data_IF_236971031408
#
_entry.id   IF_236971031408
#
_cell.length_a   1.000
_cell.length_b   1.000
_cell.length_c   1.000
_cell.angle_alpha   90.00
_cell.angle_beta   90.00
_cell.angle_gamma   90.00
#
_symmetry.space_group_name_H-M   'P 1'
#
loop_
_entity.id
_entity.type
_entity.pdbx_description
1 polymer ?
#
# COMPACT_ATOMS: atom_id res chain seq x y z
N UNK A 1 5.31 -24.73 16.85
CA UNK A 1 4.18 -24.02 16.40
C UNK A 1 3.63 -24.20 14.55
N UNK A 2 2.85 -24.63 14.43
CA UNK A 2 2.14 -24.50 13.01
C UNK A 2 2.69 -23.49 11.96
N UNK A 3 2.91 -23.96 11.11
CA UNK A 3 2.97 -22.34 9.92
C UNK A 3 1.40 -22.24 9.65
N UNK A 4 0.80 -21.28 9.58
CA UNK A 4 -0.62 -21.23 9.72
C UNK A 4 -0.52 -20.50 7.79
N UNK A 5 0.51 -19.84 7.34
CA UNK A 5 0.20 -19.00 6.46
C UNK A 5 -0.14 -19.86 5.12
N UNK A 6 0.22 -21.06 4.55
CA UNK A 6 -0.61 -21.63 3.74
C UNK A 6 -2.08 -21.86 3.99
N UNK A 7 -2.46 -22.04 5.38
CA UNK A 7 -3.82 -21.57 5.33
C UNK A 7 -4.90 -21.08 5.51
N UNK A 8 -3.89 -19.62 5.85
CA UNK A 8 -4.44 -18.37 6.05
C UNK A 8 -4.29 -17.83 4.61
N UNK A 9 -3.57 -17.77 3.88
CA UNK A 9 -3.60 -17.86 2.17
C UNK A 9 -4.27 -18.12 1.43
N UNK A 10 -5.21 -19.60 1.96
CA UNK A 10 -6.22 -20.53 1.51
C UNK A 10 -7.56 -19.63 1.45
N UNK A 11 -7.74 -18.95 2.64
CA UNK A 11 -8.98 -18.38 3.36
C UNK A 11 -8.86 -17.18 2.79
N UNK A 12 -7.99 -16.56 2.68
CA UNK A 12 -8.05 -14.96 1.55
C UNK A 12 -8.46 -15.17 0.29
N UNK A 13 -7.72 -16.19 0.05
CA UNK A 13 -8.39 -16.41 -1.80
C UNK A 13 -9.84 -16.63 -1.70
N UNK A 14 -10.19 -17.51 -0.55
CA UNK A 14 -11.77 -18.26 -0.53
C UNK A 14 -12.55 -16.54 -0.11
N UNK A 15 -12.09 -15.45 0.85
CA UNK A 15 -12.74 -14.57 0.60
C UNK A 15 -12.82 -13.67 -0.47
N UNK A 16 -11.64 -13.62 -0.79
CA UNK A 16 -12.00 -12.59 -2.60
C UNK A 16 -12.81 -13.44 -3.35
N UNK A 17 -13.42 -14.31 -3.54
CA UNK A 17 -14.25 -15.14 -4.15
C UNK A 17 -13.86 -14.57 -6.33
N UNK A 18 -13.10 -14.28 -6.26
CA UNK A 18 -12.81 -14.18 -7.41
C UNK A 18 -12.54 -12.58 -8.02
N UNK A 19 -12.96 -11.82 -6.95
CA UNK A 19 -12.47 -10.35 -7.23
C UNK A 19 -11.56 -9.56 -6.82
N UNK A 20 -10.51 -10.37 -7.60
CA UNK A 20 -9.14 -9.65 -7.39
C UNK A 20 -9.26 -8.73 -8.68
N UNK A 21 -8.29 -7.33 -8.61
CA UNK A 21 -7.62 -6.56 -9.71
C UNK A 21 -6.00 -6.78 -9.37
N UNK A 22 -5.98 -5.74 -10.45
CA UNK A 22 -4.76 -5.82 -10.83
C UNK A 22 -3.54 -5.38 -9.89
N UNK A 23 -4.30 -4.78 -8.66
CA UNK A 23 -3.60 -4.24 -7.56
C UNK A 23 -3.70 -4.49 -6.16
N UNK A 24 -4.45 -5.48 -6.21
CA UNK A 24 -4.91 -6.43 -4.90
C UNK A 24 -4.81 -8.05 -5.11
N UNK A 25 -3.92 -8.39 -5.87
CA UNK A 25 -3.28 -9.96 -5.88
C UNK A 25 -2.30 -10.78 -4.75
N UNK A 26 -2.10 -11.74 -4.96
CA UNK A 26 -1.26 -12.77 -4.35
C UNK A 26 -0.15 -12.13 -4.45
N UNK A 27 0.72 -11.69 -5.79
CA UNK A 27 1.80 -10.97 -5.57
C UNK A 27 2.01 -9.69 -4.97
N UNK A 28 0.72 -8.80 -4.72
CA UNK A 28 0.77 -7.95 -3.70
C UNK A 28 1.50 -8.22 -2.34
N UNK A 29 0.51 -9.22 -2.00
CA UNK A 29 0.99 -9.70 -0.44
C UNK A 29 2.08 -10.25 -0.51
N UNK A 30 2.55 -11.06 -1.21
CA UNK A 30 3.60 -11.42 -1.18
C UNK A 30 5.60 -10.35 -1.25
N UNK A 31 5.10 -9.20 -1.92
CA UNK A 31 5.60 -8.28 -1.98
C UNK A 31 5.80 -7.03 -1.13
N UNK A 32 4.12 -7.14 -0.20
CA UNK A 32 4.38 -6.39 0.98
C UNK A 32 4.69 -7.62 2.36
N UNK A 33 5.31 -8.59 2.27
CA UNK A 33 5.56 -9.55 3.46
C UNK A 33 6.91 -9.50 2.81
N UNK A 34 7.79 -9.17 1.56
CA UNK A 34 8.77 -8.80 1.97
C UNK A 34 9.46 -7.68 1.90
N UNK A 35 8.58 -6.62 1.69
CA UNK A 35 9.40 -5.13 2.63
C UNK A 35 8.78 -5.24 3.82
N UNK A 36 7.65 -6.28 4.61
CA UNK A 36 7.56 -6.18 5.91
C UNK A 36 8.96 -6.88 6.41
N UNK A 37 9.47 -7.99 6.16
CA UNK A 37 10.42 -8.62 6.51
C UNK A 37 11.72 -8.04 6.76
N UNK A 38 11.94 -7.09 5.50
CA UNK A 38 13.14 -5.87 5.77
C UNK A 38 13.07 -4.97 6.83
N UNK A 39 11.77 -4.72 7.26
CA UNK A 39 11.76 -3.38 8.03
C UNK A 39 11.62 -3.95 9.45
N UNK A 40 10.77 -5.41 9.43
CA UNK A 40 11.43 -5.87 11.07
C UNK A 40 12.42 -6.55 11.35
N UNK A 41 13.54 -6.67 10.35
CA UNK A 41 14.89 -6.96 11.15
C UNK A 41 15.43 -6.05 11.41
N UNK A 42 15.21 -4.62 11.60
CA UNK A 42 15.61 -3.75 12.89
C UNK A 42 14.55 -3.69 13.41
N UNK A 43 13.49 -3.88 13.92
CA UNK A 43 11.92 -3.59 15.04
C UNK A 43 12.07 -4.78 15.56
N UNK A 44 12.68 -4.88 17.10
CA UNK A 44 12.94 -6.30 17.60
C UNK A 44 11.45 -6.59 18.36
N UNK A 45 10.93 -5.93 18.29
CA UNK A 45 9.62 -6.02 19.83
C UNK A 45 8.41 -6.48 18.17
N UNK A 46 8.66 -6.88 17.13
CA UNK A 46 7.51 -7.70 16.33
C UNK A 46 7.43 -8.79 16.82
N UNK A 47 5.84 -9.46 16.72
CA UNK A 47 5.66 -10.67 17.04
C UNK A 47 5.69 -11.00 15.13
N UNK A 48 6.59 -11.58 14.62
CA UNK A 48 7.08 -12.39 13.13
C UNK A 48 5.52 -12.54 12.37
N UNK A 49 4.84 -13.78 13.62
CA UNK A 49 3.65 -14.50 13.05
C UNK A 49 2.28 -13.65 13.25
N UNK A 50 1.84 -12.66 14.23
CA UNK A 50 0.69 -11.80 14.21
C UNK A 50 1.46 -11.09 12.83
N UNK A 51 1.88 -10.48 12.21
CA UNK A 51 2.37 -9.33 11.51
C UNK A 51 2.56 -10.40 9.85
N UNK A 52 2.97 -11.48 10.30
CA UNK A 52 2.32 -12.72 8.46
C UNK A 52 0.71 -12.42 8.41
N UNK A 53 -0.09 -12.51 9.39
CA UNK A 53 -1.26 -12.87 9.30
C UNK A 53 -1.77 -11.50 9.07
N UNK A 54 -1.23 -10.49 9.68
CA UNK A 54 -2.20 -8.71 9.38
C UNK A 54 -2.04 -8.70 7.68
N UNK A 55 -0.15 -9.12 7.24
CA UNK A 55 0.10 -8.89 5.92
C UNK A 55 -0.72 -9.42 5.27
N UNK A 56 -1.73 -10.78 5.54
CA UNK A 56 -1.83 -11.97 4.49
C UNK A 56 -3.34 -11.47 4.44
N UNK A 57 -4.03 -10.52 5.52
CA UNK A 57 -5.15 -10.32 5.68
C UNK A 57 -5.60 -8.88 5.33
N UNK A 58 -4.59 -8.67 5.42
CA UNK A 58 -4.88 -6.31 5.33
C UNK A 58 -5.69 -6.04 4.34
N UNK A 59 -6.03 -6.72 3.00
CA UNK A 59 -6.49 -6.61 2.01
C UNK A 59 -7.63 -7.37 1.68
N UNK A 60 -8.28 -8.47 3.07
CA UNK A 60 -9.53 -9.19 2.74
C UNK A 60 -10.48 -8.62 1.99
N UNK A 61 -10.76 -7.75 2.64
CA UNK A 61 -12.06 -7.07 1.82
C UNK A 61 -11.53 -5.71 0.88
N UNK A 62 -12.26 -5.89 -0.03
CA UNK A 62 -11.66 -4.61 -0.70
C UNK A 62 -12.57 -4.12 -1.31
N UNK A 63 -13.32 -2.53 -0.87
CA UNK A 63 -14.15 -2.20 -1.80
C UNK A 63 -13.90 -1.27 -2.56
N UNK A 64 -14.45 -0.59 -3.89
CA UNK A 64 -14.24 0.05 -5.16
C UNK A 64 -13.90 1.40 -4.44
N UNK A 65 -13.21 2.18 -5.27
CA UNK A 65 -12.39 3.53 -5.13
C UNK A 65 -13.72 4.31 -5.12
N UNK A 66 -14.57 4.69 -5.16
CA UNK A 66 -15.88 5.80 -5.12
C UNK A 66 -16.64 5.09 -4.34
N UNK A 67 -16.80 3.55 -3.51
CA UNK A 67 -17.67 3.72 -2.26
C UNK A 67 -17.92 4.21 -1.15
N UNK A 68 -18.85 4.76 -0.86
CA UNK A 68 -19.34 5.43 0.40
C UNK A 68 -18.58 4.95 1.62
N UNK A 69 -18.46 3.93 1.56
CA UNK A 69 -17.74 2.75 2.73
C UNK A 69 -16.59 2.30 2.98
N UNK A 70 -15.80 3.50 1.76
CA UNK A 70 -14.59 2.32 1.47
C UNK A 70 -13.67 2.90 2.41
N UNK A 71 -13.97 3.70 3.12
CA UNK A 71 -12.80 3.67 4.86
C UNK A 71 -13.07 2.50 5.57
N UNK A 72 -14.25 1.66 5.95
CA UNK A 72 -14.31 0.71 6.45
C UNK A 72 -13.68 -0.42 6.00
N UNK A 73 -13.04 -0.58 4.67
CA UNK A 73 -12.32 -1.70 4.03
C UNK A 73 -11.21 -2.40 4.88
N UNK A 74 -10.41 -1.76 5.69
CA UNK A 74 -9.62 -1.74 6.54
C UNK A 74 -10.02 -2.77 8.03
N UNK A 75 -11.17 -2.18 8.16
CA UNK A 75 -11.87 -2.59 9.26
C UNK A 75 -12.67 -3.66 9.11
N UNK A 76 -13.31 -4.04 8.22
CA UNK A 76 -13.67 -5.49 7.42
C UNK A 76 -12.81 -6.36 7.61
N UNK A 77 -11.73 -6.09 6.75
CA UNK A 77 -10.87 -7.01 6.79
C UNK A 77 -10.03 -7.22 7.86
N UNK A 78 -10.10 -6.82 8.99
CA UNK A 78 -9.37 -6.92 9.75
C UNK A 78 -10.25 -8.06 11.38
N UNK A 79 -11.51 -7.78 10.88
CA UNK A 79 -12.83 -8.92 11.61
C UNK A 79 -12.46 -10.04 11.00
N UNK A 80 -12.32 -10.03 9.66
CA UNK A 80 -12.45 -11.61 8.62
C UNK A 80 -11.06 -12.00 9.41
N UNK A 81 -10.18 -11.63 9.36
CA UNK A 81 -9.06 -11.98 10.26
C UNK A 81 -8.73 -12.22 11.39
N UNK A 82 -9.73 -11.70 12.35
CA UNK A 82 -9.84 -11.66 14.28
C UNK A 82 -11.00 -13.15 13.86
N UNK A 83 -12.20 -13.12 13.41
CA UNK A 83 -12.69 -14.10 13.56
C UNK A 83 -11.91 -15.45 12.80
N UNK A 84 -11.14 -15.42 11.93
CA UNK A 84 -10.70 -16.49 11.19
C UNK A 84 -9.24 -17.16 12.81
N UNK A 85 -8.62 -16.24 12.83
CA UNK A 85 -7.75 -16.40 13.85
C UNK A 85 -8.06 -16.96 15.28
N UNK A 86 -9.20 -16.69 15.46
CA UNK A 86 -9.94 -17.23 16.67
C UNK A 86 -10.38 -18.61 16.38
N UNK A 87 -10.88 -19.02 15.18
CA UNK A 87 -11.06 -20.38 14.96
C UNK A 87 -9.57 -20.85 15.09
N UNK A 88 -8.89 -20.90 14.84
CA UNK A 88 -7.76 -21.52 14.69
C UNK A 88 -6.55 -21.40 16.34
N UNK A 89 -7.52 -20.75 17.44
CA UNK A 89 -7.35 -21.48 18.50
C UNK A 89 -6.32 -20.30 19.32
N UNK A 90 -6.15 -19.04 17.98
CA UNK A 90 -5.03 -17.73 18.63
C UNK A 90 -5.63 -17.02 20.24
N UNK A 91 -5.14 -16.77 20.98
CA UNK A 91 -5.25 -15.82 22.01
C UNK A 91 -5.51 -14.28 21.99
N UNK A 92 -6.48 -14.05 22.76
CA UNK A 92 -6.73 -12.63 22.28
C UNK A 92 -6.02 -11.63 22.29
N UNK A 93 -5.33 -11.48 23.05
CA UNK A 93 -3.86 -10.30 22.75
C UNK A 93 -3.62 -10.94 21.69
N UNK A 94 -3.13 -11.84 20.92
CA UNK A 94 -2.22 -12.12 19.82
C UNK A 94 -3.30 -11.06 18.50
N UNK A 95 -4.63 -11.65 18.81
CA UNK A 95 -5.91 -11.34 17.59
C UNK A 95 -5.57 -9.53 18.04
N UNK A 96 -5.68 -9.21 19.18
CA UNK A 96 -5.68 -7.75 18.75
C UNK A 96 -4.38 -7.06 18.37
N UNK A 97 -3.34 -8.10 18.60
CA UNK A 97 -2.15 -7.12 17.67
C UNK A 97 -2.49 -7.05 16.07
N UNK A 98 -2.62 -7.94 15.47
CA UNK A 98 -3.13 -8.88 14.03
C UNK A 98 -4.73 -7.38 13.71
N UNK A 99 -5.49 -7.54 14.39
CA UNK A 99 -6.49 -6.63 13.75
C UNK A 99 -6.48 -5.30 13.93
N UNK A 100 -5.57 -4.71 14.89
CA UNK A 100 -4.94 -3.12 15.36
C UNK A 100 -4.30 -2.82 13.59
N UNK A 101 -3.25 -3.69 13.72
CA UNK A 101 -2.57 -3.73 12.37
C UNK A 101 -2.78 -3.42 10.89
N UNK A 102 -4.59 -4.22 10.94
CA UNK A 102 -4.72 -4.05 9.48
C UNK A 102 -5.76 -2.95 9.41
N UNK A 103 -6.35 -2.92 10.85
CA UNK A 103 -7.60 -1.46 10.97
C UNK A 103 -6.54 -0.35 10.48
N UNK A 104 -5.16 -0.11 11.09
CA UNK A 104 -3.91 0.76 10.62
C UNK A 104 -2.85 1.10 10.18
N UNK A 105 -3.44 0.07 8.60
CA UNK A 105 -2.58 0.37 7.29
C UNK A 105 -2.94 1.12 7.06
N UNK A 106 -4.11 1.28 6.58
CA UNK A 106 -5.07 1.66 5.76
C UNK A 106 -5.08 3.49 5.53
N UNK A 107 -4.84 4.26 4.79
CA UNK A 107 -4.66 5.53 4.64
C UNK A 107 -5.81 6.54 4.88
N UNK A 108 -7.22 5.83 4.41
CA UNK A 108 -8.39 5.93 4.46
C UNK A 108 -9.09 6.13 5.13
N UNK A 109 -8.47 4.94 6.47
CA UNK A 109 -8.92 5.23 7.74
C UNK A 109 -8.73 5.72 8.55
N UNK A 110 -7.58 6.56 8.52
CA UNK A 110 -7.11 7.43 9.44
C UNK A 110 -6.70 6.98 10.76
N UNK A 111 -6.78 5.88 11.10
CA UNK A 111 -6.32 4.71 12.29
C UNK A 111 -4.42 4.48 12.92
N UNK A 112 -4.08 5.66 13.70
CA UNK A 112 -3.00 5.79 14.10
C UNK A 112 -2.45 4.38 14.47
N UNK A 113 -1.20 3.79 14.11
CA UNK A 113 -0.67 2.79 14.27
C UNK A 113 0.58 2.54 15.57
N UNK A 114 -0.31 2.14 16.23
CA UNK A 114 0.23 2.03 17.86
C UNK A 114 1.83 0.71 17.98
N UNK A 115 1.19 -0.14 17.33
CA UNK A 115 2.17 -1.40 17.90
C UNK A 115 2.79 -1.27 16.51
N UNK A 116 4.09 -2.35 17.02
CA UNK A 116 4.95 -2.34 16.05
C UNK A 116 4.73 -3.44 15.14
N UNK A 117 3.96 -4.02 15.13
CA UNK A 117 3.47 -5.06 14.04
C UNK A 117 2.62 -3.53 12.98
N UNK A 118 1.68 -2.94 13.78
CA UNK A 118 1.04 -1.53 12.66
C UNK A 118 1.35 -0.74 11.87
N UNK A 119 2.57 -0.59 12.58
CA UNK A 119 4.02 0.18 11.91
C UNK A 119 4.44 0.16 11.13
N UNK A 120 5.25 -1.79 11.13
CA UNK A 120 5.71 -1.75 9.80
C UNK A 120 4.34 -2.50 8.84
N UNK A 121 3.62 -3.26 9.27
CA UNK A 121 2.60 -3.31 7.67
C UNK A 121 2.23 -2.19 7.01
N UNK A 122 1.74 -0.98 7.98
CA UNK A 122 1.90 0.46 7.37
C UNK A 122 2.92 0.60 6.17
N UNK A 123 3.84 0.66 6.65
CA UNK A 123 5.34 0.98 5.81
C UNK A 123 5.23 0.46 4.85
N UNK A 124 5.41 -1.28 4.81
CA UNK A 124 5.49 -2.04 3.82
C UNK A 124 4.91 -2.27 2.68
N UNK A 125 3.29 -2.01 3.14
CA UNK A 125 2.10 -1.73 2.27
C UNK A 125 1.98 -0.26 1.18
N UNK A 126 2.45 0.74 1.87
CA UNK A 126 3.01 1.85 1.27
C UNK A 126 4.23 2.13 0.50
N UNK A 127 4.91 1.00 0.59
CA UNK A 127 5.96 1.18 -0.19
C UNK A 127 6.26 0.45 -1.91
N UNK A 128 4.84 -0.05 -1.62
CA UNK A 128 3.57 -0.49 -2.98
C UNK A 128 3.56 0.11 -3.83
N UNK A 129 3.35 1.61 -3.58
CA UNK A 129 2.48 2.51 -4.02
C UNK A 129 4.00 3.49 -4.65
N UNK A 130 5.26 2.90 -4.27
CA UNK A 130 6.28 3.59 -4.50
C UNK A 130 7.90 2.62 -5.61
N UNK A 131 8.36 3.62 -6.32
CA UNK A 131 9.34 3.06 -7.40
C UNK A 131 8.67 2.27 -8.71
N UNK A 132 9.07 1.22 -9.28
CA UNK A 132 8.91 0.40 -10.47
C UNK A 132 7.41 0.49 -10.39
N UNK A 133 7.01 -0.34 -9.27
CA UNK A 133 6.06 -0.97 -9.14
C UNK A 133 4.66 -0.15 -8.86
N UNK A 134 5.17 0.67 -7.86
CA UNK A 134 4.36 2.16 -7.83
C UNK A 134 4.06 2.57 -9.30
N UNK A 135 4.80 2.88 -10.22
CA UNK A 135 4.52 3.45 -11.13
C UNK A 135 3.56 3.02 -12.05
N UNK A 136 3.70 1.74 -12.16
CA UNK A 136 3.28 0.91 -13.02
C UNK A 136 1.62 0.76 -12.33
N UNK A 137 1.78 0.57 -10.81
CA UNK A 137 0.01 0.71 -10.76
C UNK A 137 -0.30 1.86 -10.40
N UNK A 138 0.25 2.84 -10.68
CA UNK A 138 -0.30 4.37 -11.17
C UNK A 138 -0.79 4.29 -11.84
N UNK A 139 -0.07 4.10 -13.23
CA UNK A 139 -0.55 4.21 -14.82
C UNK A 139 -1.57 3.33 -15.23
N UNK A 140 -1.38 2.14 -14.30
CA UNK A 140 -2.70 0.92 -14.47
C UNK A 140 -4.11 1.21 -13.72
N UNK A 141 -4.32 2.10 -12.74
CA UNK A 141 -5.20 2.74 -11.98
C UNK A 141 -5.77 3.51 -12.84
N UNK A 142 -5.30 5.13 -13.26
CA UNK A 142 -5.23 5.63 -14.08
C UNK A 142 -6.07 5.74 -15.34
N UNK A 143 -5.28 4.42 -15.90
CA UNK A 143 -5.95 3.93 -17.24
C UNK A 143 -7.33 3.15 -17.35
N UNK A 144 -7.38 2.96 -16.28
CA UNK A 144 -8.72 1.75 -15.55
C UNK A 144 -9.79 3.10 -15.09
N UNK A 145 -9.32 3.99 -14.40
CA UNK A 145 -10.54 5.22 -14.49
C UNK A 145 -10.59 5.75 -15.68
N UNK A 146 -10.04 5.74 -16.64
CA UNK A 146 -10.02 6.56 -18.37
C UNK A 146 -9.75 7.72 -17.80
N UNK A 147 -8.94 7.81 -17.54
CA UNK A 147 -7.70 9.43 -17.06
C UNK A 147 -6.77 8.80 -18.10
N UNK A 148 -5.69 9.79 -17.95
CA UNK A 148 -4.64 9.74 -19.32
C UNK A 148 -3.43 9.80 -18.62
N UNK A 149 -2.19 9.74 -18.99
CA UNK A 149 -0.68 9.68 -18.60
C UNK A 149 -0.71 11.26 -18.22
N UNK A 150 -0.38 12.51 -18.48
CA UNK A 150 -0.42 13.85 -18.42
C UNK A 150 -1.11 14.76 -19.12
N UNK A 151 -1.62 15.80 -18.30
CA UNK A 151 -1.90 16.62 -18.97
C UNK A 151 -1.28 17.37 -20.37
N UNK A 152 -1.68 17.28 -21.85
CA UNK A 152 -1.29 17.55 -23.10
C UNK A 152 0.17 18.84 -23.39
N UNK A 153 -0.26 20.45 -22.62
CA UNK A 153 0.22 21.20 -22.23
C UNK A 153 0.81 21.53 -21.11
N UNK A 154 0.49 21.23 -20.09
CA UNK A 154 1.07 21.59 -18.62
C UNK A 154 1.50 19.93 -18.32
N UNK A 155 2.34 19.17 -18.38
CA UNK A 155 2.27 18.47 -17.50
C UNK A 155 2.57 18.31 -16.15
N UNK A 156 2.67 19.28 -15.62
CA UNK A 156 3.31 19.78 -14.34
C UNK A 156 2.32 20.37 -13.79
N UNK A 157 1.46 20.64 -13.86
CA UNK A 157 0.55 21.52 -13.29
C UNK A 157 1.17 22.87 -13.19
N UNK A 158 2.20 23.96 -13.42
CA UNK A 158 2.17 24.72 -12.90
C UNK A 158 1.07 26.21 -13.37
N UNK A 159 0.60 26.02 -14.69
CA UNK A 159 -0.09 27.38 -14.70
C UNK A 159 -1.97 26.76 -14.39
N UNK A 160 -2.08 25.21 -13.71
CA UNK A 160 -3.38 25.05 -13.95
C UNK A 160 -3.45 24.29 -12.02
N UNK A 161 -4.51 23.79 -11.73
CA UNK A 161 -5.01 22.65 -10.31
C UNK A 161 -4.57 21.26 -10.99
N UNK A 162 -3.29 20.72 -9.85
CA UNK A 162 -3.53 19.58 -10.12
C UNK A 162 -4.57 18.52 -9.94
N UNK A 163 -4.68 17.24 -10.76
CA UNK A 163 -5.86 16.67 -11.18
C UNK A 163 -5.51 15.12 -11.03
N UNK A 164 -5.29 14.49 -9.76
CA UNK A 164 -4.63 13.16 -9.92
C UNK A 164 -5.81 12.04 -10.31
N UNK A 165 -7.19 12.12 -10.38
CA UNK A 165 -7.91 11.77 -11.20
C UNK A 165 -7.94 11.43 -12.68
N UNK A 166 -7.21 12.88 -13.30
CA UNK A 166 -7.49 12.91 -14.52
C UNK A 166 -6.15 12.73 -15.33
N UNK A 167 -4.99 12.90 -14.42
CA UNK A 167 -3.99 12.82 -15.06
C UNK A 167 -2.79 11.89 -13.94
N UNK A 168 -2.52 10.68 -14.70
CA UNK A 168 -1.31 10.07 -13.71
C UNK A 168 0.24 10.96 -13.20
N UNK A 169 0.44 11.82 -14.16
CA UNK A 169 1.51 12.32 -13.74
C UNK A 169 1.68 13.15 -12.35
N UNK A 170 0.29 13.61 -12.35
CA UNK A 170 -0.48 14.63 -10.83
C UNK A 170 -0.12 13.83 -9.90
N UNK A 171 -0.81 12.68 -9.88
CA UNK A 171 -0.54 11.82 -8.90
C UNK A 171 0.90 11.78 -7.84
N UNK A 172 2.00 12.35 -8.61
CA UNK A 172 3.00 12.24 -8.42
C UNK A 172 3.09 12.86 -7.43
N UNK A 173 2.86 14.33 -7.45
CA UNK A 173 2.97 15.14 -6.77
C UNK A 173 1.81 15.25 -5.67
N UNK A 174 0.69 15.01 -5.61
CA UNK A 174 -0.52 15.11 -4.65
C UNK A 174 -0.36 13.98 -3.96
N UNK A 175 0.52 12.68 -4.19
CA UNK A 175 0.37 12.07 -3.28
C UNK A 175 1.78 11.37 -2.96
N UNK A 176 2.22 10.65 -4.10
CA UNK A 176 3.62 9.47 -4.14
C UNK A 176 4.46 10.64 -3.29
N UNK A 177 4.86 11.51 -3.34
CA UNK A 177 6.49 12.33 -3.25
C UNK A 177 6.60 12.70 -1.52
N UNK A 178 5.15 12.65 -1.16
CA UNK A 178 5.13 12.84 0.18
C UNK A 178 5.13 12.09 1.06
N UNK A 179 4.85 10.48 0.48
CA UNK A 179 4.65 9.18 1.43
C UNK A 179 6.17 9.02 2.43
N UNK A 180 7.16 9.32 1.55
CA UNK A 180 8.46 8.93 2.56
C UNK A 180 8.58 9.69 3.86
N UNK A 181 7.48 10.59 3.77
CA UNK A 181 7.80 11.78 5.15
C UNK A 181 6.82 10.79 6.16
N UNK A 182 5.63 10.21 5.83
CA UNK A 182 4.38 9.39 6.24
C UNK A 182 5.10 8.01 7.04
N UNK A 183 6.19 7.26 6.77
CA UNK A 183 6.82 6.29 7.00
C UNK A 183 6.95 6.13 8.69
N UNK A 184 6.70 5.81 9.36
CA UNK A 184 6.43 5.18 10.51
C UNK A 184 8.00 4.60 11.09
N UNK A 185 8.83 4.00 10.06
CA UNK A 185 10.06 3.00 11.34
C UNK A 185 10.99 3.46 10.32
N UNK A 186 12.58 3.39 10.83
CA UNK A 186 13.67 3.96 10.13
C UNK A 186 13.66 3.85 8.66
N UNK A 187 14.08 2.05 9.06
CA UNK A 187 13.99 1.55 7.98
C UNK A 187 12.87 1.77 6.62
N UNK A 188 12.03 1.56 6.86
CA UNK A 188 10.53 2.05 5.88
C UNK A 188 10.79 3.36 5.58
N UNK A 189 11.29 4.13 6.08
CA UNK A 189 11.86 5.53 5.57
C UNK A 189 12.82 5.52 4.08
N UNK A 190 13.70 4.82 4.95
CA UNK A 190 15.01 5.03 3.81
C UNK A 190 14.46 4.24 2.55
N UNK A 191 14.24 2.94 2.63
CA UNK A 191 13.48 2.87 1.21
C UNK A 191 12.36 3.25 0.71
N UNK A 192 11.82 4.14 1.17
CA UNK A 192 10.72 4.86 0.67
C UNK A 192 11.38 6.28 -0.35
N UNK A 193 12.48 6.44 0.72
CA UNK A 193 13.36 7.81 0.05
C UNK A 193 13.88 7.10 -1.25
N UNK A 194 15.06 5.85 -0.90
CA UNK A 194 15.58 5.25 -2.48
C UNK A 194 14.37 4.99 -3.49
N UNK A 195 13.46 4.73 -3.23
CA UNK A 195 12.20 4.24 -4.49
C UNK A 195 11.87 6.19 -4.55
N UNK A 196 11.44 6.74 -4.42
CA UNK A 196 11.23 8.59 -4.70
C UNK A 196 12.11 8.85 -5.50
N UNK A 197 13.65 8.72 -4.50
CA UNK A 197 14.68 9.23 -5.63
C UNK A 197 14.84 8.56 -7.15
N UNK A 198 14.10 7.46 -7.09
CA UNK A 198 14.57 6.99 -8.34
C UNK A 198 13.08 7.14 -9.37
N UNK A 199 11.95 7.42 -8.59
CA UNK A 199 10.93 8.18 -9.15
C UNK A 199 11.14 9.28 -9.87
N UNK A 200 11.39 10.37 -9.03
CA UNK A 200 11.88 11.77 -9.68
C UNK A 200 12.56 11.57 -10.73
N UNK A 201 13.87 9.88 -11.12
CA UNK A 201 14.55 10.22 -12.30
C UNK A 201 13.82 9.47 -13.87
N UNK A 202 12.64 8.98 -13.20
CA UNK A 202 11.93 8.53 -13.87
C UNK A 202 10.95 9.68 -14.63
N UNK A 203 10.25 10.69 -13.47
CA UNK A 203 9.82 11.76 -14.38
C UNK A 203 10.32 12.97 -14.80
N UNK A 204 11.46 13.00 -14.46
CA UNK A 204 12.34 13.67 -15.56
C UNK A 204 12.78 13.41 -16.92
N UNK A 205 12.68 12.09 -16.90
CA UNK A 205 13.32 11.34 -18.47
C UNK A 205 12.21 11.53 -18.96
N UNK A 206 10.84 11.39 -18.84
CA UNK A 206 9.33 11.29 -18.84
C UNK A 206 9.18 12.53 -19.75
N UNK A 207 9.96 14.08 -18.94
CA UNK A 207 9.47 15.19 -19.42
C UNK A 207 10.39 15.45 -20.62
N UNK A 208 11.52 14.47 -20.43
CA UNK A 208 12.32 15.42 -21.89
C UNK A 208 11.91 13.97 -23.31
N UNK A 209 11.47 13.08 -23.15
CA UNK A 209 10.84 12.81 -24.02
C UNK A 209 9.62 12.95 -24.47
N UNK A 210 8.14 13.78 -24.12
CA UNK A 210 7.76 14.33 -24.64
C UNK A 210 7.59 16.01 -24.91
N UNK A 211 9.01 16.23 -25.25
CA UNK A 211 9.65 16.85 -26.06
C UNK A 211 9.50 18.11 -25.22
N UNK A 212 9.41 18.79 -23.49
CA UNK A 212 9.65 19.74 -23.14
C UNK A 212 11.23 19.88 -22.65
N UNK A 213 11.44 20.47 -23.57
CA UNK A 213 12.96 20.84 -23.43
C UNK A 213 12.44 22.41 -22.40
N UNK A 214 12.48 22.11 -21.28
CA UNK A 214 12.20 22.75 -20.29
C UNK A 214 13.05 22.51 -19.63
N UNK A 215 14.23 23.47 -19.08
CA UNK A 215 15.36 23.33 -18.01
C UNK A 215 14.52 23.74 -16.99
N UNK A 216 14.76 22.09 -16.12
CA UNK A 216 14.12 21.94 -15.04
C UNK A 216 15.58 22.22 -13.80
N UNK A 217 15.84 23.31 -13.47
CA UNK A 217 16.87 23.36 -12.09
C UNK A 217 16.28 23.63 -11.05
#
# INVERSE_FOLDING_TARGET
MTDLAPAARAELIRLWDGAQDAAHDLGHIDRVWANAKAIMSDEPRVDAQALQMAVIFHDAVNLAKDAPDRAMASTLSARAAGDWLAGQGWGADRIALVVHAIEAHSFSAAIAPRTAEARVLQDADRLEALGAIGLARMFAVTGAMGGTLFHATDPLGQHRPLDDRAFALDHLEVKLFGLAQTMQTPTGRAMAEERSEWMFSFRARLLREIGGATTFF
#
